data_IF_883518016597
#
_entry.id   IF_883518016597
#
_cell.length_a   1.000
_cell.length_b   1.000
_cell.length_c   1.000
_cell.angle_alpha   90.00
_cell.angle_beta   90.00
_cell.angle_gamma   90.00
#
_symmetry.space_group_name_H-M   'P 1'
#
loop_
_entity.id
_entity.type
_entity.pdbx_description
1 polymer ?
#
# COMPACT_ATOMS: atom_id res chain seq x y z
N UNK A 1 -4.17 14.57 -1.15
CA UNK A 1 -4.11 14.32 -0.05
C UNK A 1 -2.03 14.55 -0.27
N UNK A 2 -1.66 15.06 0.32
CA UNK A 2 0.16 15.03 1.11
C UNK A 2 0.30 14.07 1.59
N UNK A 3 1.10 12.71 1.07
CA UNK A 3 2.08 11.93 1.76
C UNK A 3 3.69 12.15 1.23
N UNK A 4 4.15 12.29 2.65
CA UNK A 4 5.91 11.98 2.65
C UNK A 4 6.34 10.84 3.38
N UNK A 5 7.94 10.98 2.96
CA UNK A 5 8.96 10.04 3.82
C UNK A 5 9.78 11.15 4.20
N UNK A 6 10.24 10.81 5.52
CA UNK A 6 11.47 11.41 6.26
C UNK A 6 13.04 10.20 6.35
N UNK A 7 13.53 10.42 5.13
CA UNK A 7 14.90 9.56 5.32
C UNK A 7 15.84 9.52 6.53
N UNK A 8 16.24 8.42 7.24
CA UNK A 8 17.18 8.50 8.23
C UNK A 8 18.64 7.96 7.07
N UNK A 9 19.73 8.60 7.42
CA UNK A 9 20.89 8.14 7.15
C UNK A 9 21.52 7.53 8.31
N UNK A 10 21.74 6.72 8.81
CA UNK A 10 22.53 6.09 9.51
C UNK A 10 21.83 4.49 10.69
N UNK A 11 20.54 4.44 10.37
CA UNK A 11 20.10 3.74 11.39
C UNK A 11 19.54 2.73 10.55
N UNK A 12 20.10 2.58 9.44
CA UNK A 12 20.09 1.07 8.89
C UNK A 12 20.85 0.30 9.36
N UNK A 13 19.81 -0.97 10.50
CA UNK A 13 19.94 -2.03 10.86
C UNK A 13 20.59 -2.71 10.15
N UNK A 14 21.13 -3.85 10.38
CA UNK A 14 22.60 -4.92 9.53
C UNK A 14 21.41 -5.45 8.38
N UNK A 15 21.83 -5.09 6.99
CA UNK A 15 20.97 -5.59 5.89
C UNK A 15 20.46 -4.38 5.23
N UNK A 16 20.04 -3.30 5.62
CA UNK A 16 19.23 -2.36 5.05
C UNK A 16 20.18 -0.90 4.55
N UNK A 17 19.96 -0.21 3.67
CA UNK A 17 20.97 0.77 2.87
C UNK A 17 19.98 1.54 3.65
N UNK A 18 19.28 2.24 3.66
CA UNK A 18 17.89 3.15 4.14
C UNK A 18 17.04 3.11 5.04
N UNK A 19 16.67 3.74 6.53
CA UNK A 19 15.38 3.85 7.22
C UNK A 19 14.58 4.65 6.50
N UNK A 20 13.21 4.49 6.58
CA UNK A 20 11.77 5.51 6.13
C UNK A 20 10.84 5.35 6.78
N UNK A 21 10.55 6.56 7.36
CA UNK A 21 9.57 6.98 8.31
C UNK A 21 8.53 7.43 7.12
N UNK A 22 6.93 6.90 6.54
CA UNK A 22 6.18 7.54 6.31
C UNK A 22 5.24 8.41 7.00
N UNK A 23 4.19 9.46 6.42
CA UNK A 23 3.94 10.19 6.92
C UNK A 23 2.63 10.36 6.13
N UNK A 24 0.98 10.87 6.85
CA UNK A 24 0.27 11.38 5.82
C UNK A 24 -0.47 12.19 6.89
N UNK A 25 -1.88 12.92 6.21
CA UNK A 25 -2.29 14.21 6.78
C UNK A 25 -3.06 13.98 8.22
N UNK A 26 -2.69 12.06 8.90
CA UNK A 26 -3.31 11.87 9.94
C UNK A 26 -2.19 11.18 10.90
N UNK A 27 -1.03 11.47 10.55
CA UNK A 27 0.60 10.74 11.55
C UNK A 27 1.22 9.86 10.80
N UNK A 28 2.15 9.54 11.27
CA UNK A 28 2.55 8.14 10.76
C UNK A 28 2.86 6.91 10.50
N UNK A 29 2.84 5.98 8.72
CA UNK A 29 2.61 5.36 8.72
C UNK A 29 3.21 4.21 8.32
N UNK A 30 2.56 2.84 8.52
CA UNK A 30 3.49 1.91 8.81
C UNK A 30 4.80 1.05 7.10
N UNK A 31 3.44 1.49 6.16
CA UNK A 31 3.73 1.37 4.96
C UNK A 31 3.87 1.68 3.73
N UNK A 32 4.34 2.52 2.83
CA UNK A 32 3.25 2.80 1.46
C UNK A 32 4.35 2.93 0.27
N UNK A 33 3.64 1.79 -0.49
CA UNK A 33 4.14 1.10 -1.97
C UNK A 33 4.58 2.38 -2.90
N UNK A 34 3.87 3.26 -2.63
CA UNK A 34 4.42 4.53 -3.95
C UNK A 34 5.18 4.85 -3.78
N UNK A 35 5.43 5.61 -2.19
CA UNK A 35 6.67 6.13 -1.47
C UNK A 35 8.13 5.09 -1.62
N UNK A 36 7.64 3.85 -1.31
CA UNK A 36 8.78 3.07 -1.77
C UNK A 36 9.54 3.20 -3.38
N UNK A 37 8.53 2.66 -4.14
CA UNK A 37 8.81 3.13 -5.93
C UNK A 37 9.86 4.47 -6.02
N UNK A 38 9.27 5.97 -5.40
CA UNK A 38 10.04 6.95 -5.49
C UNK A 38 10.93 7.22 -4.58
N UNK A 39 11.25 6.53 -3.72
CA UNK A 39 11.97 6.55 -2.63
C UNK A 39 13.49 5.23 -3.04
N UNK A 40 12.95 4.53 -4.01
CA UNK A 40 14.27 3.62 -4.51
C UNK A 40 14.78 4.36 -5.52
N UNK A 41 13.82 5.27 -6.80
CA UNK A 41 14.91 6.19 -7.49
C UNK A 41 15.40 7.19 -6.51
N UNK A 42 14.90 7.83 -5.69
CA UNK A 42 15.93 8.82 -4.90
C UNK A 42 16.81 8.64 -4.44
N UNK A 43 16.70 7.49 -3.62
CA UNK A 43 18.23 6.83 -3.50
C UNK A 43 19.43 6.61 -4.29
N UNK A 44 19.04 6.13 -5.15
CA UNK A 44 20.13 5.89 -6.41
C UNK A 44 20.38 7.40 -6.76
N UNK A 45 19.49 8.27 -7.46
CA UNK A 45 19.87 9.27 -7.61
C UNK A 45 20.36 10.46 -7.47
N UNK A 46 19.91 10.54 -5.91
CA UNK A 46 21.14 11.53 -5.14
C UNK A 46 22.45 10.60 -4.84
N UNK A 47 22.48 9.65 -4.95
CA UNK A 47 23.73 9.00 -4.08
C UNK A 47 23.49 8.89 -2.46
N UNK A 48 22.03 8.06 -2.40
CA UNK A 48 21.83 7.83 -0.84
C UNK A 48 22.74 6.75 -0.01
N UNK A 49 23.02 5.78 -1.11
CA UNK A 49 23.00 4.10 -1.02
C UNK A 49 24.83 4.02 -2.06
N UNK A 50 25.00 2.83 -1.65
CA UNK A 50 26.10 2.41 -2.28
C UNK A 50 25.53 2.47 -4.08
N UNK A 51 27.03 2.77 -4.83
CA UNK A 51 27.21 3.47 -6.14
C UNK A 51 26.27 1.97 -6.96
N UNK A 52 25.06 2.29 -8.08
CA UNK A 52 24.50 1.43 -8.37
C UNK A 52 24.95 0.93 -9.65
N UNK A 53 24.31 -0.67 -9.48
CA UNK A 53 24.72 -1.31 -10.94
C UNK A 53 23.66 -1.67 -11.57
N UNK A 54 24.16 -1.86 -13.29
CA UNK A 54 23.68 -2.22 -14.45
C UNK A 54 22.92 -3.46 -14.09
N UNK A 55 21.86 -4.03 -14.77
CA UNK A 55 20.59 -3.10 -15.66
C UNK A 55 19.75 -2.86 -14.20
N UNK A 56 20.08 -3.00 -13.23
CA UNK A 56 18.97 -2.99 -11.69
C UNK A 56 20.22 -3.15 -10.72
N UNK A 57 19.46 -2.11 -9.93
CA UNK A 57 20.06 -1.81 -8.37
C UNK A 57 18.74 -1.93 -7.33
N UNK A 58 19.55 -2.68 -6.01
CA UNK A 58 18.39 -3.16 -5.05
C UNK A 58 18.83 -1.87 -4.10
N UNK A 59 17.82 -1.51 -3.97
CA UNK A 59 17.29 -0.57 -2.42
C UNK A 59 17.12 -1.12 -1.27
N UNK A 60 17.88 -1.46 -0.27
CA UNK A 60 16.88 -2.32 0.76
C UNK A 60 16.30 -1.20 1.64
N UNK A 61 15.13 -0.75 1.86
CA UNK A 61 14.15 -0.26 2.79
C UNK A 61 14.08 -0.89 4.11
N UNK A 62 14.85 -0.37 5.30
CA UNK A 62 13.81 -0.62 6.75
C UNK A 62 12.92 0.27 7.04
N UNK A 63 11.31 -0.19 6.65
CA UNK A 63 10.08 0.80 6.85
C UNK A 63 9.85 0.54 8.41
N UNK A 64 8.74 0.56 8.75
CA UNK A 64 8.35 0.35 10.28
C UNK A 64 7.46 -1.09 10.07
N UNK A 65 6.84 -1.64 9.17
CA UNK A 65 5.99 -2.82 8.37
C UNK A 65 7.34 -3.68 8.70
N UNK A 66 8.70 -3.90 8.84
CA UNK A 66 9.79 -4.51 8.13
C UNK A 66 10.41 -4.06 7.25
N UNK A 67 11.57 -4.76 6.42
CA UNK A 67 12.75 -4.78 5.84
C UNK A 67 11.59 -5.10 4.22
N UNK A 68 11.92 -3.81 3.34
CA UNK A 68 11.16 -4.11 2.16
C UNK A 68 12.64 -3.92 0.46
N UNK A 69 12.86 -4.40 -0.32
CA UNK A 69 13.38 -4.21 -1.20
C UNK A 69 13.28 -3.24 -2.48
N UNK A 70 13.59 -2.22 -2.45
CA UNK A 70 13.19 -1.21 -4.07
C UNK A 70 13.79 -2.03 -5.18
N UNK A 71 13.65 -2.45 -6.50
CA UNK A 71 14.27 -3.00 -7.15
C UNK A 71 14.27 -1.83 -8.60
N UNK A 72 15.11 -1.39 -9.18
CA UNK A 72 15.34 0.40 -9.66
C UNK A 72 15.78 -0.18 -10.88
N UNK A 73 15.56 0.19 -12.16
CA UNK A 73 16.47 0.07 -13.40
C UNK A 73 17.25 0.98 -13.11
N UNK A 74 18.39 0.79 -13.53
CA UNK A 74 19.57 1.65 -13.72
C UNK A 74 20.47 1.85 -14.67
N UNK A 75 20.28 2.48 -15.82
CA UNK A 75 21.31 2.97 -17.10
C UNK A 75 22.53 3.08 -17.12
N UNK A 76 23.47 3.31 -15.83
CA UNK A 76 24.59 3.88 -15.68
C UNK A 76 24.82 5.58 -15.15
N UNK A 77 23.68 5.77 -15.48
CA UNK A 77 23.83 7.71 -15.48
C UNK A 77 22.33 8.09 -14.81
N UNK A 78 21.18 7.39 -14.14
CA UNK A 78 20.38 7.80 -13.94
C UNK A 78 19.08 6.23 -13.83
N UNK A 79 17.97 6.57 -12.89
CA UNK A 79 17.36 5.71 -12.77
C UNK A 79 16.16 5.68 -13.34
N UNK A 80 15.38 4.67 -13.80
CA UNK A 80 14.89 4.27 -14.33
C UNK A 80 13.35 3.71 -14.34
N UNK A 81 11.77 3.75 -15.15
CA UNK A 81 11.17 2.67 -14.65
C UNK A 81 10.81 1.62 -15.48
N UNK A 82 9.73 1.02 -14.95
CA UNK A 82 9.23 0.59 -13.92
C UNK A 82 10.04 0.13 -12.29
N UNK A 83 9.71 0.96 -11.63
CA UNK A 83 10.45 0.30 -10.17
C UNK A 83 9.65 -0.73 -9.68
N UNK A 84 10.27 -1.78 -9.20
CA UNK A 84 9.68 -2.53 -8.25
C UNK A 84 9.77 -2.63 -6.86
N UNK A 85 8.88 -3.03 -6.41
CA UNK A 85 9.49 -3.64 -4.38
C UNK A 85 8.88 -4.83 -4.45
N UNK A 86 9.91 -5.50 -3.42
CA UNK A 86 9.35 -6.66 -2.60
C UNK A 86 8.77 -6.71 -1.74
N UNK A 87 7.91 -6.84 -0.95
CA UNK A 87 7.23 -6.10 0.44
C UNK A 87 7.77 -7.24 0.86
N UNK A 88 7.22 -6.87 2.94
CA UNK A 88 7.03 -8.35 3.63
C UNK A 88 6.31 -9.28 3.69
N UNK A 89 6.59 -10.07 4.43
CA UNK A 89 5.25 -11.16 3.85
C UNK A 89 4.04 -10.56 4.11
N UNK A 90 3.37 -11.12 2.88
CA UNK A 90 1.83 -10.89 3.09
C UNK A 90 0.70 -12.11 3.09
N UNK A 91 -0.40 -11.70 3.72
CA UNK A 91 -1.22 -12.93 4.08
C UNK A 91 -2.71 -12.32 4.24
N UNK A 92 -3.71 -13.43 3.91
CA UNK A 92 -5.04 -13.36 4.02
C UNK A 92 -5.05 -13.41 5.83
N UNK A 93 -5.72 -12.62 6.49
CA UNK A 93 -5.91 -12.35 8.16
C UNK A 93 -7.49 -12.72 8.35
N UNK A 94 -8.04 -12.97 7.50
CA UNK A 94 -9.73 -13.21 7.18
C UNK A 94 -10.52 -13.37 6.09
N UNK A 95 -10.96 -14.06 5.56
CA UNK A 95 -11.43 -14.57 4.27
C UNK A 95 -13.12 -14.32 4.51
N UNK A 96 -14.30 -13.87 3.78
CA UNK A 96 -15.62 -14.22 3.73
C UNK A 96 -15.87 -13.50 4.92
N UNK A 97 -15.61 -12.74 5.98
CA UNK A 97 -15.86 -12.71 6.99
C UNK A 97 -17.18 -11.38 7.12
N UNK A 98 -18.34 -12.04 7.46
CA UNK A 98 -19.75 -11.15 7.69
C UNK A 98 -19.55 -10.20 8.66
N UNK A 99 -19.54 -8.90 8.02
CA UNK A 99 -19.66 -7.71 8.53
C UNK A 99 -20.76 -7.23 8.73
N UNK A 100 -21.18 -6.55 10.13
CA UNK A 100 -22.45 -5.55 9.96
C UNK A 100 -22.32 -4.26 9.74
N UNK A 101 -22.72 -3.76 8.41
CA UNK A 101 -22.34 -2.66 8.28
C UNK A 101 -23.40 -1.39 8.53
N UNK A 102 -23.58 -0.19 9.60
CA UNK A 102 -24.52 0.09 9.83
C UNK A 102 -25.09 1.24 8.39
N UNK A 103 -26.23 1.11 8.36
CA UNK A 103 -27.25 1.55 7.05
C UNK A 103 -26.87 0.73 5.69
N UNK A 104 -26.02 -0.16 6.14
CA UNK A 104 -26.13 -0.70 4.60
C UNK A 104 -26.43 -2.30 4.81
N UNK A 105 -26.37 -3.04 5.76
CA UNK A 105 -26.90 -4.37 6.59
C UNK A 105 -25.61 -5.14 6.40
N UNK A 106 -25.59 -6.79 6.35
CA UNK A 106 -24.20 -7.58 6.99
C UNK A 106 -23.76 -7.78 5.10
N UNK A 107 -22.52 -7.18 5.09
CA UNK A 107 -21.38 -7.22 4.18
C UNK A 107 -20.51 -7.91 4.50
N UNK A 108 -19.88 -9.57 3.14
CA UNK A 108 -19.12 -10.36 3.42
C UNK A 108 -17.80 -9.54 2.99
N UNK A 109 -16.83 -9.32 4.04
CA UNK A 109 -15.27 -8.49 3.70
C UNK A 109 -14.20 -9.57 3.76
N UNK A 110 -12.81 -9.11 3.05
CA UNK A 110 -11.46 -9.73 3.39
C UNK A 110 -10.76 -8.95 4.02
N UNK A 111 -9.78 -9.18 4.82
CA UNK A 111 -9.07 -8.80 5.76
C UNK A 111 -7.93 -9.20 5.16
N UNK A 112 -6.84 -8.79 4.17
CA UNK A 112 -5.66 -8.85 4.00
C UNK A 112 -4.07 -8.13 4.91
N UNK A 113 -3.29 -8.35 5.12
CA UNK A 113 -2.03 -7.99 5.39
C UNK A 113 -1.45 -7.69 3.97
N UNK A 114 -0.52 -6.78 3.98
CA UNK A 114 0.55 -6.36 3.08
C UNK A 114 1.81 -5.08 3.12
N UNK A 115 1.98 -5.26 5.03
CA UNK A 115 2.52 -4.17 5.47
C UNK A 115 1.95 -2.96 6.21
N UNK A 116 0.11 -3.20 6.53
CA UNK A 116 -0.92 -2.91 6.79
C UNK A 116 -1.62 -3.64 6.48
N UNK A 117 -3.13 -3.46 7.40
CA UNK A 117 -4.03 -4.45 7.34
C UNK A 117 -5.20 -3.72 6.58
N UNK A 118 -6.12 -3.92 5.70
CA UNK A 118 -6.95 -3.58 4.90
C UNK A 118 -8.18 -4.49 4.92
N UNK A 119 -9.37 -4.02 4.99
CA UNK A 119 -10.32 -4.57 4.60
C UNK A 119 -10.67 -4.48 2.62
N UNK A 120 -11.15 -5.27 2.47
CA UNK A 120 -11.12 -5.41 0.91
C UNK A 120 -12.50 -5.80 0.32
N UNK A 121 -13.23 -5.38 0.18
CA UNK A 121 -14.65 -5.99 -0.98
C UNK A 121 -15.03 -5.18 -2.29
N UNK A 122 -15.61 -5.74 -2.92
CA UNK A 122 -16.60 -5.13 -3.91
C UNK A 122 -17.58 -4.39 -4.34
N UNK A 123 -17.16 -2.91 -4.43
CA UNK A 123 -18.29 -2.12 -4.09
C UNK A 123 -19.80 -2.75 -4.73
N UNK A 124 -20.23 -3.34 -5.34
CA UNK A 124 -21.27 -3.78 -5.73
C UNK A 124 -22.08 -4.11 -4.51
N UNK A 125 -21.45 -4.69 -2.97
CA UNK A 125 -22.08 -5.05 -1.87
C UNK A 125 -22.44 -4.11 -0.94
N UNK A 126 -22.02 -2.83 -1.58
CA UNK A 126 -22.41 -2.02 -1.18
C UNK A 126 -23.62 -1.30 -2.20
N UNK A 127 -23.93 -1.66 -3.21
CA UNK A 127 -24.69 -1.10 -4.41
C UNK A 127 -24.37 0.07 -5.07
N UNK A 128 -22.36 0.08 -5.09
CA UNK A 128 -22.35 1.05 -5.77
C UNK A 128 -20.95 0.24 -6.96
N UNK A 129 -20.53 1.08 -7.90
CA UNK A 129 -19.89 0.87 -8.59
C UNK A 129 -18.57 1.43 -8.37
N UNK A 130 -17.60 1.10 -8.42
CA UNK A 130 -16.27 2.21 -7.70
C UNK A 130 -15.50 2.72 -9.50
N UNK A 131 -15.78 2.04 -10.09
CA UNK A 131 -15.74 2.98 -11.57
C UNK A 131 -16.45 4.54 -12.14
N UNK A 132 -17.82 4.48 -11.42
CA UNK A 132 -19.17 5.71 -11.99
C UNK A 132 -19.31 6.12 -11.01
N UNK A 133 -19.28 5.42 -9.52
CA UNK A 133 -19.78 5.73 -8.70
C UNK A 133 -19.23 7.57 -8.39
N UNK A 134 -19.54 8.50 -7.77
CA UNK A 134 -19.24 9.37 -6.84
C UNK A 134 -18.02 9.19 -6.14
N UNK A 135 -16.72 9.83 -5.82
CA UNK A 135 -15.61 9.57 -5.40
C UNK A 135 -15.84 9.50 -3.90
N UNK A 136 -17.23 10.56 -3.69
CA UNK A 136 -17.21 11.02 -2.32
C UNK A 136 -18.15 10.22 -1.39
N UNK A 137 -19.41 9.36 -2.29
CA UNK A 137 -20.43 8.33 -2.04
C UNK A 137 -19.28 6.95 -1.30
N UNK A 138 -17.92 6.64 -2.31
CA UNK A 138 -17.18 5.66 -2.05
C UNK A 138 -16.47 5.86 -1.10
N UNK A 139 -16.29 7.02 -0.43
CA UNK A 139 -15.13 7.51 0.62
C UNK A 139 -16.43 7.37 1.65
N UNK A 140 -17.47 7.75 1.37
CA UNK A 140 -18.47 7.33 2.78
C UNK A 140 -18.84 5.76 3.31
N UNK A 141 -18.79 4.95 1.99
CA UNK A 141 -18.82 3.66 2.11
C UNK A 141 -18.17 3.16 2.61
N UNK A 142 -16.51 2.96 2.35
CA UNK A 142 -15.46 2.60 2.68
C UNK A 142 -14.96 3.19 3.91
N UNK A 143 -15.65 4.20 4.69
CA UNK A 143 -15.07 4.41 5.81
C UNK A 143 -16.38 3.90 6.91
N UNK A 144 -17.67 4.28 6.71
CA UNK A 144 -18.55 3.21 6.71
C UNK A 144 -18.06 1.34 7.69
N UNK A 145 -17.39 0.95 6.23
CA UNK A 145 -17.15 -0.15 6.42
C UNK A 145 -15.78 -0.67 7.22
N UNK A 146 -14.67 0.41 6.83
CA UNK A 146 -13.86 0.61 8.33
C UNK A 146 -14.48 0.55 9.58
N UNK A 147 -14.81 1.62 9.78
CA UNK A 147 -15.37 1.78 11.16
C UNK A 147 -16.27 0.60 11.89
N UNK A 148 -17.20 -0.15 10.85
CA UNK A 148 -17.93 -1.29 11.18
C UNK A 148 -16.69 -2.54 11.33
N UNK A 149 -15.79 -2.73 10.94
CA UNK A 149 -14.77 -3.64 10.88
C UNK A 149 -14.02 -3.69 12.07
N UNK A 150 -13.35 -2.58 12.34
CA UNK A 150 -12.84 -2.14 13.85
C UNK A 150 -13.52 -2.36 14.80
N UNK A 151 -14.41 -2.59 15.08
CA UNK A 151 -15.83 -3.12 16.21
C UNK A 151 -15.85 -4.46 16.10
N UNK A 152 -15.89 -5.06 15.05
CA UNK A 152 -16.24 -6.43 14.55
C UNK A 152 -15.02 -7.01 14.18
N UNK A 153 -13.57 -7.07 13.76
CA UNK A 153 -12.63 -7.64 13.87
C UNK A 153 -11.31 -7.18 14.97
N UNK A 154 -10.62 -7.51 15.35
CA UNK A 154 -9.53 -7.40 16.20
C UNK A 154 -8.40 -7.54 15.20
N UNK A 155 -7.58 -7.03 14.33
CA UNK A 155 -6.34 -7.93 13.79
C UNK A 155 -5.10 -8.21 14.33
N UNK A 156 -4.10 -9.23 14.21
CA UNK A 156 -3.39 -9.58 15.09
C UNK A 156 -2.14 -9.86 13.82
N UNK A 157 -0.85 -8.83 14.24
CA UNK A 157 -0.47 -9.59 13.70
C UNK A 157 1.00 -10.37 14.03
N UNK A 158 1.69 -11.21 13.79
CA UNK A 158 2.62 -12.23 14.62
C UNK A 158 3.37 -11.94 15.37
N UNK A 159 4.16 -10.65 14.99
CA UNK A 159 5.23 -10.35 15.29
C UNK A 159 5.70 -9.10 15.89
N UNK A 160 4.42 -7.82 16.02
CA UNK A 160 4.28 -6.66 16.43
C UNK A 160 2.73 -6.21 16.47
N UNK A 161 2.46 -5.66 18.09
CA UNK A 161 1.07 -5.76 18.19
C UNK A 161 0.98 -3.82 17.45
N UNK A 162 1.82 -3.34 17.53
CA UNK A 162 1.89 -2.27 16.79
C UNK A 162 1.70 -1.98 15.33
N UNK A 163 1.59 -3.03 14.94
CA UNK A 163 0.87 -2.74 13.98
C UNK A 163 -0.20 -4.09 13.36
N UNK A 164 -1.27 -4.05 14.56
CA UNK A 164 -2.39 -4.95 14.55
C UNK A 164 -3.32 -3.65 14.80
N UNK A 165 -3.17 -3.19 13.48
CA UNK A 165 -4.49 -2.02 13.38
C UNK A 165 -4.71 -2.55 11.86
N UNK A 166 -6.23 -1.80 11.49
CA UNK A 166 -7.02 -1.62 10.39
C UNK A 166 -6.41 -0.38 9.78
N UNK A 167 -5.77 -0.50 8.59
CA UNK A 167 -5.40 1.07 7.58
C UNK A 167 -6.78 1.78 7.21
N UNK A 168 -7.36 0.97 6.47
CA UNK A 168 -8.34 1.44 5.42
C UNK A 168 -9.15 0.43 4.77
N UNK A 169 -10.32 0.46 4.30
CA UNK A 169 -11.17 -0.10 3.04
C UNK A 169 -10.04 0.18 2.08
N UNK A 170 -10.82 -1.13 1.18
CA UNK A 170 -10.19 -0.75 -0.31
C UNK A 170 -11.52 -1.17 -1.04
N UNK A 171 -12.44 -0.62 -1.60
CA UNK A 171 -13.13 -1.34 -2.69
C UNK A 171 -12.74 -1.31 -4.23
N UNK A 172 -13.68 -2.54 -4.36
CA UNK A 172 -12.71 -3.21 -5.90
C UNK A 172 -14.07 -3.19 -7.04
N UNK A 173 -13.67 -3.79 -8.10
CA UNK A 173 -14.98 -4.19 -8.81
C UNK A 173 -15.19 -5.26 -8.80
N UNK A 174 -14.98 -6.12 -8.06
CA UNK A 174 -15.16 -7.95 -7.65
C UNK A 174 -14.23 -8.71 -8.85
N UNK A 175 -13.36 -7.91 -9.07
CA UNK A 175 -12.58 -9.00 -10.68
C UNK A 175 -11.59 -9.45 -9.76
N UNK A 176 -11.58 -10.32 -9.01
CA UNK A 176 -10.38 -10.71 -8.20
C UNK A 176 -10.09 -11.72 -8.90
N UNK A 177 -10.87 -12.65 -9.33
CA UNK A 177 -10.10 -13.97 -9.97
C UNK A 177 -9.14 -13.19 -11.18
N UNK A 178 -8.06 -14.15 -11.32
CA UNK A 178 -7.06 -13.96 -12.73
C UNK A 178 -7.44 -13.57 -13.87
N UNK A 179 -7.04 -12.03 -14.16
CA UNK A 179 -7.26 -12.00 -15.65
C UNK A 179 -6.67 -10.93 -16.15
N UNK A 180 -6.71 -10.89 -17.94
CA UNK A 180 -5.76 -9.89 -18.79
C UNK A 180 -5.98 -8.86 -18.75
N UNK A 181 -7.11 -8.63 -18.64
CA UNK A 181 -7.87 -6.89 -17.88
C UNK A 181 -7.73 -6.50 -16.30
N UNK A 182 -7.15 -5.20 -16.63
CA UNK A 182 -6.78 -4.51 -14.86
C UNK A 182 -7.97 -4.63 -14.08
N UNK A 183 -7.91 -5.02 -13.05
CA UNK A 183 -8.88 -5.02 -11.51
C UNK A 183 -8.67 -3.55 -11.10
N UNK A 184 -9.86 -2.64 -10.71
CA UNK A 184 -10.30 -1.00 -10.50
C UNK A 184 -10.07 -1.26 -9.13
N UNK A 185 -9.62 -0.61 -8.49
CA UNK A 185 -10.00 -0.21 -7.48
C UNK A 185 -9.84 1.52 -6.45
N UNK A 186 -10.63 1.65 -5.42
CA UNK A 186 -9.97 2.70 -4.74
C UNK A 186 -9.52 2.16 -3.14
N UNK A 187 -8.70 2.51 -2.33
CA UNK A 187 -7.97 2.93 -1.30
C UNK A 187 -8.86 4.11 -0.45
N UNK A 188 -9.29 3.90 0.66
CA UNK A 188 -9.47 5.03 1.40
C UNK A 188 -8.92 4.60 2.72
N UNK A 189 -8.81 5.34 3.44
CA UNK A 189 -7.63 5.44 4.31
C UNK A 189 -7.14 6.44 5.64
N UNK A 190 -6.90 6.16 6.54
CA UNK A 190 -7.15 6.84 7.74
C UNK A 190 -7.95 8.16 7.60
N UNK A 191 -8.07 9.22 7.96
CA UNK A 191 -8.99 10.28 7.55
C UNK A 191 -9.72 10.67 7.06
N UNK A 192 -10.14 9.48 6.02
CA UNK A 192 -10.89 9.56 4.82
C UNK A 192 -10.20 9.75 3.40
N UNK A 193 -8.98 9.68 3.69
CA UNK A 193 -7.97 9.81 2.53
C UNK A 193 -8.42 9.23 1.43
N UNK A 194 -7.95 9.41 -0.11
CA UNK A 194 -8.08 8.89 -0.72
C UNK A 194 -6.67 8.13 -1.30
N UNK A 195 -5.93 7.05 -1.56
CA UNK A 195 -4.98 6.98 -2.36
C UNK A 195 -5.67 7.05 -4.09
N UNK A 196 -4.69 8.02 -4.87
CA UNK A 196 -4.29 8.52 -6.16
C UNK A 196 -4.20 7.09 -7.12
N UNK A 197 -2.74 6.34 -6.41
CA UNK A 197 -2.02 5.06 -6.98
C UNK A 197 -3.16 3.97 -7.03
N UNK A 198 -2.97 2.96 -7.24
CA UNK A 198 -4.02 1.67 -6.90
C UNK A 198 -3.34 1.31 -5.56
N UNK A 199 -2.74 2.11 -5.06
CA UNK A 199 -2.16 1.59 -3.44
C UNK A 199 -0.74 0.12 -3.70
N UNK A 200 -0.03 0.06 -3.42
CA UNK A 200 0.87 -0.49 -3.43
C UNK A 200 0.78 -1.85 -2.70
N UNK A 201 0.96 -1.09 -0.90
CA UNK A 201 0.50 -2.20 0.16
C UNK A 201 -1.08 -2.78 -0.01
N UNK A 202 -1.65 -2.08 -0.34
CA UNK A 202 -3.10 -2.79 -1.12
C UNK A 202 -3.02 -3.71 -2.16
N UNK A 203 -2.24 -3.55 -3.28
CA UNK A 203 -2.18 -4.65 -3.78
C UNK A 203 -1.50 -5.42 -3.33
N UNK A 204 -0.49 -5.42 -2.38
CA UNK A 204 0.47 -6.68 -1.70
C UNK A 204 -0.71 -7.31 -1.17
N UNK A 205 -1.68 -6.82 -0.65
CA UNK A 205 -2.85 -7.61 0.15
C UNK A 205 -3.74 -8.10 -0.29
N UNK A 206 -3.93 -7.47 -1.43
CA UNK A 206 -5.35 -8.27 -2.63
C UNK A 206 -4.47 -9.32 -2.92
N UNK A 207 -3.29 -9.53 -3.61
CA UNK A 207 -2.25 -10.69 -4.08
C UNK A 207 -2.47 -11.75 -3.10
N UNK A 208 -2.32 -11.23 -2.08
CA UNK A 208 -1.98 -12.38 -0.74
C UNK A 208 -3.52 -12.97 -0.63
N UNK A 209 -4.71 -12.52 -0.58
CA UNK A 209 -6.05 -12.75 -0.31
C UNK A 209 -6.28 -13.42 -1.64
N UNK A 210 -6.07 -13.01 -3.17
CA UNK A 210 -6.68 -13.98 -4.09
C UNK A 210 -5.73 -15.08 -4.36
N UNK A 211 -4.34 -15.29 -4.02
CA UNK A 211 -3.13 -16.27 -3.73
C UNK A 211 -3.70 -17.48 -2.56
N UNK A 212 -4.63 -16.97 -1.62
CA UNK A 212 -5.43 -17.64 -0.15
C UNK A 212 -6.01 -17.97 -0.85
N UNK A 213 -7.18 -17.51 -1.78
CA UNK A 213 -8.40 -18.16 -2.31
C UNK A 213 -7.97 -19.18 -3.99
N UNK A 214 -6.77 -19.32 -4.02
CA UNK A 214 -6.43 -19.75 -5.20
C UNK A 214 -6.54 -19.67 -6.42
N UNK A 215 -7.28 -18.27 -6.33
CA UNK A 215 -7.62 -17.00 -7.48
C UNK A 215 -6.39 -16.88 -8.65
N UNK A 216 -5.28 -16.81 -7.92
CA UNK A 216 -4.25 -16.33 -8.76
C UNK A 216 -2.55 -17.47 -8.00
N UNK A 217 -2.00 -17.45 -9.14
CA UNK A 217 -0.90 -18.96 -9.10
C UNK A 217 0.31 -17.67 -8.48
N UNK A 218 1.48 -18.38 -7.98
CA UNK A 218 2.81 -18.05 -8.20
C UNK A 218 3.48 -16.90 -8.99
N UNK A 219 3.99 -16.35 -9.67
CA UNK A 219 4.74 -15.52 -10.94
C UNK A 219 3.51 -15.22 -11.55
N UNK A 220 2.40 -15.48 -11.74
CA UNK A 220 1.40 -15.02 -12.35
C UNK A 220 1.21 -13.16 -12.33
N UNK A 221 1.15 -12.41 -12.97
CA UNK A 221 0.82 -11.01 -12.68
C UNK A 221 -0.10 -10.57 -13.03
N UNK A 222 -0.56 -9.63 -12.11
CA UNK A 222 -2.30 -9.06 -12.50
C UNK A 222 -1.91 -7.60 -11.76
N UNK A 223 -2.82 -7.10 -12.94
CA UNK A 223 -2.96 -5.53 -12.85
C UNK A 223 -4.22 -4.49 -12.47
N UNK A 224 -3.56 -3.85 -11.11
CA UNK A 224 -4.52 -2.94 -10.47
C UNK A 224 -4.00 -1.79 -11.35
N UNK A 225 -5.72 -0.87 -11.22
CA UNK A 225 -6.12 -0.22 -11.90
C UNK A 225 -6.39 0.84 -10.50
N UNK A 226 -6.14 2.34 -10.55
CA UNK A 226 -6.44 3.53 -9.80
C UNK A 226 -8.05 3.78 -10.73
N UNK A 227 -9.19 3.59 -9.33
CA UNK A 227 -9.89 4.02 -9.97
C UNK A 227 -10.34 5.77 -10.34
N UNK A 228 -9.61 6.28 -8.99
CA UNK A 228 -9.34 7.91 -9.10
C UNK A 228 -8.47 8.58 -10.47
N UNK A 229 -7.17 8.03 -11.15
CA UNK A 229 -6.17 8.68 -11.98
C UNK A 229 -5.91 7.56 -13.10
N UNK A 230 -6.71 6.69 -13.01
CA UNK A 230 -6.46 5.39 -14.23
C UNK A 230 -4.88 4.64 -14.36
N UNK A 231 -4.52 5.18 -13.63
CA UNK A 231 -2.93 4.79 -13.00
C UNK A 231 -2.80 3.18 -12.89
N UNK A 232 -1.82 2.32 -13.01
CA UNK A 232 -1.55 0.77 -13.58
C UNK A 232 -0.34 0.96 -12.35
N UNK A 233 -0.33 -0.15 -11.70
CA UNK A 233 0.15 -0.62 -10.93
C UNK A 233 -0.03 -2.70 -11.33
N UNK A 234 1.49 -3.60 -11.31
CA UNK A 234 1.50 -4.62 -11.01
C UNK A 234 1.64 -5.36 -10.21
N UNK A 235 0.85 -6.69 -9.87
CA UNK A 235 1.52 -7.25 -8.44
C UNK A 235 1.55 -8.54 -9.01
N UNK A 236 2.66 -9.23 -8.22
CA UNK A 236 2.44 -11.03 -8.18
C UNK A 236 3.14 -11.58 -6.74
N UNK A 237 2.54 -12.88 -6.51
CA UNK A 237 3.63 -13.56 -5.37
C UNK A 237 4.39 -14.06 -6.57
N UNK A 238 5.90 -13.91 -5.73
CA UNK A 238 6.54 -14.47 -6.10
C UNK A 238 7.87 -15.47 -5.60
N UNK A 239 7.21 -15.57 -4.01
CA UNK A 239 7.36 -16.70 -3.42
C UNK A 239 6.59 -17.19 -1.90
N UNK A 240 5.77 -18.45 -1.96
CA UNK A 240 5.69 -18.47 -0.55
C UNK A 240 6.44 -18.50 -0.03
N UNK A 241 6.09 -18.04 1.54
CA UNK A 241 7.07 -17.63 2.44
C UNK A 241 6.70 -18.59 3.88
N UNK A 242 6.10 -19.63 3.38
CA UNK A 242 5.55 -20.60 4.33
C UNK A 242 4.57 -20.01 5.59
N UNK A 243 4.54 -19.98 6.54
CA UNK A 243 3.53 -19.69 7.92
C UNK A 243 4.88 -18.71 8.44
N UNK A 244 3.51 -17.41 8.37
CA UNK A 244 3.93 -16.21 9.20
C UNK A 244 3.18 -16.10 10.62
N UNK A 245 3.37 -16.47 11.90
CA UNK A 245 2.17 -16.93 12.61
C UNK A 245 1.21 -18.02 11.95
N UNK A 246 0.32 -18.00 12.29
CA UNK A 246 -0.69 -18.69 11.52
C UNK A 246 -0.80 -19.03 9.97
N UNK A 247 -0.35 -17.79 9.74
CA UNK A 247 -0.91 -17.40 7.93
C UNK A 247 -0.18 -18.10 6.81
N UNK A 248 -0.25 -18.64 5.92
CA UNK A 248 -0.17 -18.82 4.42
C UNK A 248 0.43 -17.53 3.76
N UNK A 249 1.69 -17.12 4.71
CA UNK A 249 2.22 -16.25 3.71
C UNK A 249 2.92 -16.37 2.47
N UNK A 250 3.37 -14.77 1.58
CA UNK A 250 3.49 -14.81 0.09
C UNK A 250 4.78 -13.66 0.48
N UNK A 251 5.56 -13.14 -0.04
CA UNK A 251 6.11 -12.05 -0.99
C UNK A 251 5.93 -11.94 -2.26
N UNK A 252 4.99 -10.37 -2.37
CA UNK A 252 4.55 -10.10 -3.35
C UNK A 252 5.18 -8.91 -4.16
N UNK A 253 5.99 -9.23 -5.22
CA UNK A 253 6.64 -8.12 -5.95
C UNK A 253 5.13 -6.85 -6.55
N UNK A 254 5.53 -5.89 -6.25
CA UNK A 254 4.78 -4.66 -6.90
C UNK A 254 5.39 -3.81 -7.88
N UNK A 255 5.16 -3.18 -8.93
CA UNK A 255 5.38 -2.99 -10.55
C UNK A 255 4.92 -1.15 -10.13
N UNK A 256 5.54 -0.25 -10.72
CA UNK A 256 4.66 1.29 -10.98
C UNK A 256 5.90 1.72 -11.61
N UNK A 257 5.36 3.41 -11.82
CA UNK A 257 5.92 3.99 -12.04
C UNK A 257 5.97 5.33 -11.06
N UNK A 258 7.56 6.03 -10.91
CA UNK A 258 7.29 7.46 -10.06
C UNK A 258 8.14 8.37 -11.08
N UNK A 259 7.90 9.51 -10.77
CA UNK A 259 8.25 10.81 -11.48
C UNK A 259 8.79 11.56 -10.65
N UNK A 260 9.75 12.88 -10.95
CA UNK A 260 10.30 14.00 -10.09
C UNK A 260 9.20 15.07 -10.23
N UNK A 261 8.33 16.13 -9.28
CA UNK A 261 7.62 17.04 -9.66
C UNK A 261 8.23 18.50 -9.85
N UNK A 262 9.62 18.31 -8.50
CA UNK A 262 10.17 19.32 -8.38
C UNK A 262 10.89 19.00 -7.29
N UNK A 263 11.39 20.17 -6.43
CA UNK A 263 12.47 20.23 -5.15
C UNK A 263 11.55 21.35 -4.28
N UNK A 264 11.69 21.63 -3.14
CA UNK A 264 10.97 22.72 -2.68
C UNK A 264 11.64 22.89 -1.27
N UNK A 265 12.35 24.24 -0.63
CA UNK A 265 12.18 24.27 0.81
C UNK A 265 11.23 24.62 1.72
N UNK A 266 10.72 24.27 2.63
CA UNK A 266 10.08 24.72 3.51
C UNK A 266 10.52 25.68 4.68
N UNK A 267 9.96 26.46 5.30
CA UNK A 267 10.89 27.33 6.44
C UNK A 267 9.68 27.54 7.19
N UNK A 268 9.70 27.34 8.52
CA UNK A 268 9.09 27.73 9.86
C UNK A 268 9.49 28.81 10.30
N UNK A 269 8.39 30.12 10.84
CA UNK A 269 9.23 31.11 11.03
C UNK A 269 8.46 30.85 12.94
N UNK A 270 8.58 31.25 14.12
CA UNK A 270 8.26 30.89 15.25
C UNK A 270 6.95 31.87 15.45
N UNK A 271 6.90 32.97 14.89
CA UNK A 271 5.57 33.92 15.39
C UNK A 271 4.23 33.49 14.16
N UNK A 272 4.82 32.39 12.83
CA UNK A 272 3.80 32.20 12.05
C UNK A 272 2.88 31.48 13.17
N UNK A 273 1.44 32.08 13.26
CA UNK A 273 -0.20 31.75 14.13
C UNK A 273 -0.70 30.12 13.26
N UNK A 274 -0.15 29.79 12.10
CA UNK A 274 -0.29 28.73 11.45
C UNK A 274 0.81 27.70 11.23
N UNK A 275 1.77 27.99 11.79
CA UNK A 275 3.62 27.08 11.69
C UNK A 275 2.87 25.89 11.62
N UNK A 276 2.32 25.09 12.52
CA UNK A 276 1.22 23.80 11.91
C UNK A 276 0.36 23.06 11.42
N UNK A 277 0.44 23.99 10.48
CA UNK A 277 -0.99 24.12 8.67
C UNK A 277 -2.49 24.14 10.28
N UNK A 278 -3.38 23.67 9.24
CA UNK A 278 -4.32 23.66 9.44
C UNK A 278 -4.82 22.50 8.43
N UNK A 279 -6.45 22.20 9.21
CA UNK A 279 -7.57 20.97 8.42
C UNK A 279 -8.47 21.62 8.13
N UNK A 280 -9.44 21.58 6.78
CA UNK A 280 -10.70 21.99 6.65
C UNK A 280 -10.95 20.12 6.38
N UNK A 281 -12.24 20.16 6.30
CA UNK A 281 -12.97 18.91 6.91
C UNK A 281 -14.37 18.94 5.96
#
# INVERSE_FOLDING_TARGET
GMYGAVVLRGEAAAGADLAALFLHGAGYSAMCGHAVLALGRFALDYGLVAAPRRPESAVRLRCPCGPVTALVPWDGRRSGNPVRFRSVPAFAAASELPVDVPGRGTVLVDVGYGGTFYAVLSAERLGLDVRTAPSRELVQAASAVTEAVKKQFKPHHPESEDLAFLYGTILTDGKDAFSEEPTTNICVFADEQVDRCPTGSGVTARIALQYHKGLIQLNQTRTFRSSTTGSLFTGKAVKASGLFGDHNAVIVEVSGEAYYTGTATFTFEEEDPLKYGFLFK
#
